data_IF_513170132421
#
_entry.id   IF_513170132421
#
_cell.length_a   1.000
_cell.length_b   1.000
_cell.length_c   1.000
_cell.angle_alpha   90.00
_cell.angle_beta   90.00
_cell.angle_gamma   90.00
#
_symmetry.space_group_name_H-M   'P 1'
#
loop_
_entity.id
_entity.type
_entity.pdbx_description
1 polymer ?
#
# COMPACT_ATOMS: atom_id res chain seq x y z
N UNK A 1 -27.39 0.04 7.85
CA UNK A 1 -26.26 0.38 7.01
C UNK A 1 -25.96 -0.55 5.66
N UNK A 2 -26.62 0.11 4.54
CA UNK A 2 -26.33 -0.28 3.50
C UNK A 2 -24.75 -0.50 3.00
N UNK A 3 -23.91 -1.40 2.59
CA UNK A 3 -22.51 -1.31 2.22
C UNK A 3 -22.57 -2.06 0.55
N UNK A 4 -22.01 -1.47 -0.23
CA UNK A 4 -21.71 -1.89 -1.69
C UNK A 4 -20.17 -2.10 -1.49
N UNK A 5 -19.68 -3.32 -1.88
CA UNK A 5 -18.11 -3.33 -2.13
C UNK A 5 -17.89 -3.84 -3.68
N UNK A 6 -16.99 -3.24 -3.86
CA UNK A 6 -16.41 -2.81 -5.36
C UNK A 6 -15.63 -3.47 -5.45
N UNK A 7 -15.07 -4.26 -6.38
CA UNK A 7 -13.80 -5.26 -6.59
C UNK A 7 -13.31 -5.04 -8.19
N UNK A 8 -12.83 -5.21 -8.89
CA UNK A 8 -12.00 -5.18 -10.39
C UNK A 8 -11.40 -6.60 -10.57
N UNK A 9 -12.22 -7.30 -11.74
CA UNK A 9 -11.78 -8.79 -12.04
C UNK A 9 -11.90 -9.58 -10.46
N UNK A 10 -11.06 -10.61 -10.60
CA UNK A 10 -11.20 -11.29 -9.59
C UNK A 10 -10.37 -10.82 -8.07
N UNK A 11 -9.18 -9.53 -8.40
CA UNK A 11 -8.34 -9.20 -7.25
C UNK A 11 -9.31 -8.17 -6.36
N UNK A 12 -9.75 -9.11 -4.77
CA UNK A 12 -10.20 -8.87 -3.80
C UNK A 12 -9.76 -9.40 -3.03
N UNK A 13 -8.08 -9.49 -2.61
CA UNK A 13 -7.36 -10.01 -1.61
C UNK A 13 -7.47 -8.93 -1.00
N UNK A 14 -7.33 -7.63 -0.94
CA UNK A 14 -6.76 -6.41 -0.04
C UNK A 14 -8.05 -5.97 0.01
N UNK A 15 -8.83 -6.27 -0.76
CA UNK A 15 -10.31 -5.48 -0.18
C UNK A 15 -11.33 -6.30 1.23
N UNK A 16 -10.95 -7.94 1.01
CA UNK A 16 -11.27 -8.84 2.28
C UNK A 16 -10.41 -9.02 2.90
N UNK A 17 -9.42 -8.33 2.84
CA UNK A 17 -8.17 -8.23 4.31
C UNK A 17 -8.82 -6.88 4.95
N UNK A 18 -9.23 -6.51 4.00
CA UNK A 18 -9.41 -4.78 5.06
C UNK A 18 -10.71 -5.43 5.57
N UNK A 19 -11.77 -6.19 5.27
CA UNK A 19 -13.03 -6.16 5.81
C UNK A 19 -12.96 -6.57 6.90
N UNK A 20 -12.03 -7.75 6.81
CA UNK A 20 -11.62 -8.85 8.10
C UNK A 20 -11.34 -8.19 9.60
N UNK A 21 -10.16 -7.03 8.58
CA UNK A 21 -10.00 -5.81 10.26
C UNK A 21 -11.01 -4.78 10.85
N UNK A 22 -12.06 -5.12 10.05
CA UNK A 22 -12.92 -3.94 10.77
C UNK A 22 -14.26 -4.76 11.03
N UNK A 23 -15.41 -4.53 11.76
CA UNK A 23 -16.73 -4.48 12.50
C UNK A 23 -17.89 -3.83 11.67
N UNK A 24 -18.17 -5.09 10.70
CA UNK A 24 -19.56 -4.78 9.97
C UNK A 24 -20.62 -5.34 10.43
N UNK A 25 -20.59 -5.75 11.84
CA UNK A 25 -21.56 -5.91 12.90
C UNK A 25 -23.32 -5.15 12.40
N UNK A 26 -24.33 -5.32 11.67
CA UNK A 26 -25.13 -4.57 12.05
C UNK A 26 -25.46 -4.42 10.62
N UNK A 27 -24.42 -4.22 9.90
CA UNK A 27 -24.49 -3.85 8.36
C UNK A 27 -24.95 -4.63 7.16
N UNK A 28 -25.43 -4.08 6.40
CA UNK A 28 -26.10 -5.51 4.75
C UNK A 28 -25.00 -4.93 3.91
N UNK A 29 -24.62 -6.25 3.37
CA UNK A 29 -23.35 -6.47 2.61
C UNK A 29 -23.63 -6.76 1.21
N UNK A 30 -23.67 -5.68 0.22
CA UNK A 30 -23.87 -6.13 -1.33
C UNK A 30 -22.45 -6.53 -2.36
N UNK A 31 -22.26 -7.03 -2.85
CA UNK A 31 -20.97 -7.28 -3.81
C UNK A 31 -21.28 -6.64 -5.52
N UNK A 32 -20.84 -5.88 -5.91
CA UNK A 32 -20.27 -5.68 -7.33
C UNK A 32 -18.80 -5.68 -8.10
N UNK A 33 -18.44 -6.57 -8.87
CA UNK A 33 -17.90 -7.20 -9.64
C UNK A 33 -17.60 -6.41 -11.00
N UNK A 34 -16.62 -5.64 -10.90
CA UNK A 34 -16.51 -5.22 -12.32
C UNK A 34 -15.53 -6.12 -13.15
N UNK A 35 -15.93 -6.65 -14.51
CA UNK A 35 -15.32 -7.67 -15.28
C UNK A 35 -15.61 -7.54 -16.88
N UNK A 36 -14.57 -7.45 -17.83
CA UNK A 36 -13.20 -7.34 -17.74
C UNK A 36 -12.82 -6.23 -17.02
N UNK A 37 -11.66 -6.07 -16.62
CA UNK A 37 -10.66 -4.82 -16.22
C UNK A 37 -11.47 -3.72 -16.85
N UNK A 38 -11.86 -2.48 -16.82
CA UNK A 38 -12.16 -1.53 -17.65
C UNK A 38 -10.67 -0.77 -17.84
N UNK A 39 -10.59 0.40 -18.89
CA UNK A 39 -9.11 1.06 -19.33
C UNK A 39 -9.25 2.24 -18.86
N UNK A 40 -10.68 2.31 -18.76
CA UNK A 40 -10.97 3.96 -18.04
C UNK A 40 -12.47 4.34 -17.27
N UNK A 41 -12.19 5.14 -16.44
CA UNK A 41 -13.09 5.31 -15.48
C UNK A 41 -14.62 4.73 -16.26
N UNK A 42 -14.56 6.13 -17.20
CA UNK A 42 -15.96 6.08 -18.02
C UNK A 42 -16.29 5.34 -18.60
N UNK A 43 -15.67 4.12 -18.47
CA UNK A 43 -16.82 2.49 -18.89
C UNK A 43 -17.26 1.89 -18.24
N UNK A 44 -17.27 2.66 -16.34
CA UNK A 44 -18.05 1.88 -15.88
C UNK A 44 -19.16 2.93 -14.86
N UNK A 45 -18.48 4.26 -14.88
CA UNK A 45 -19.32 4.92 -13.97
C UNK A 45 -20.82 5.18 -14.11
N UNK A 46 -20.95 4.86 -15.77
CA UNK A 46 -22.45 5.13 -15.83
C UNK A 46 -23.29 3.87 -15.33
N UNK A 47 -23.15 2.84 -15.95
CA UNK A 47 -23.47 1.61 -15.27
C UNK A 47 -22.99 1.32 -13.75
N UNK A 48 -22.23 2.16 -12.88
CA UNK A 48 -21.97 1.92 -11.00
C UNK A 48 -23.63 3.19 -10.97
N UNK A 49 -24.04 4.14 -11.35
CA UNK A 49 -24.73 5.18 -11.03
C UNK A 49 -26.34 4.76 -11.51
N UNK A 50 -26.33 3.80 -12.71
CA UNK A 50 -27.52 3.21 -12.52
C UNK A 50 -27.87 2.01 -11.87
N UNK A 51 -26.86 1.32 -11.73
CA UNK A 51 -27.22 0.12 -10.32
C UNK A 51 -26.92 0.72 -9.04
N UNK A 52 -26.65 1.84 -8.68
CA UNK A 52 -27.14 2.80 -7.58
C UNK A 52 -27.97 2.98 -7.13
N UNK A 53 -28.79 3.34 -8.61
CA UNK A 53 -30.41 4.16 -8.82
C UNK A 53 -31.29 3.25 -8.06
N UNK A 54 -30.99 1.76 -8.67
CA UNK A 54 -31.69 0.18 -8.60
C UNK A 54 -31.75 -0.41 -7.13
N UNK A 55 -30.60 -0.12 -6.29
CA UNK A 55 -30.38 -0.71 -5.09
C UNK A 55 -29.27 0.50 -4.37
N UNK A 56 -29.73 1.36 -3.83
CA UNK A 56 -29.44 2.40 -3.14
C UNK A 56 -28.31 2.52 -2.28
N UNK A 57 -27.08 3.14 -1.81
CA UNK A 57 -26.67 2.31 -0.43
C UNK A 57 -25.96 3.45 0.21
N UNK A 58 -25.58 3.32 1.39
CA UNK A 58 -24.88 4.78 2.10
C UNK A 58 -23.22 4.43 2.16
N UNK A 59 -23.03 3.32 1.70
CA UNK A 59 -21.68 3.47 1.46
C UNK A 59 -20.89 2.30 0.73
N UNK A 60 -19.89 2.97 -0.70
CA UNK A 60 -19.56 2.26 -1.56
C UNK A 60 -18.01 1.92 -1.45
N UNK A 61 -17.62 0.77 -0.96
CA UNK A 61 -16.29 0.67 -1.06
C UNK A 61 -15.66 0.41 -2.35
N UNK A 62 -14.74 1.01 -2.75
CA UNK A 62 -13.70 0.60 -4.09
C UNK A 62 -12.26 0.06 -3.50
N UNK A 63 -11.43 -0.81 -4.79
CA UNK A 63 -10.37 -0.84 -4.13
C UNK A 63 -9.10 -0.02 -4.03
N UNK A 64 -7.87 -0.44 -3.13
CA UNK A 64 -7.00 0.53 -3.05
C UNK A 64 -6.28 1.27 -4.90
N UNK A 65 -5.18 2.23 -4.64
CA UNK A 65 -4.98 2.70 -6.14
C UNK A 65 -5.64 3.87 -6.76
N UNK A 66 -5.06 4.41 -7.50
CA UNK A 66 -5.40 5.29 -8.22
C UNK A 66 -6.56 5.09 -8.86
N UNK A 67 -6.64 4.23 -9.75
CA UNK A 67 -8.33 3.65 -10.06
C UNK A 67 -9.38 3.72 -9.31
N UNK A 68 -9.36 3.19 -8.60
CA UNK A 68 -10.50 2.92 -7.53
C UNK A 68 -10.52 4.27 -6.51
N UNK A 69 -9.59 4.92 -6.57
CA UNK A 69 -9.41 6.63 -6.02
C UNK A 69 -10.35 7.45 -7.10
N UNK A 70 -10.17 7.11 -8.30
CA UNK A 70 -10.73 7.99 -9.05
C UNK A 70 -12.58 7.46 -9.33
N UNK A 71 -12.40 6.26 -9.55
CA UNK A 71 -13.97 5.71 -9.30
C UNK A 71 -14.45 6.40 -8.31
N UNK A 72 -14.35 6.23 -6.87
CA UNK A 72 -14.78 6.68 -5.90
C UNK A 72 -15.24 8.01 -5.48
N UNK A 73 -14.03 9.25 -6.09
CA UNK A 73 -14.33 10.38 -6.57
C UNK A 73 -15.48 10.58 -7.32
N UNK A 74 -15.45 10.28 -8.87
CA UNK A 74 -16.24 10.60 -9.63
C UNK A 74 -17.63 10.04 -9.53
N UNK A 75 -17.89 8.47 -8.63
CA UNK A 75 -19.17 8.63 -8.69
C UNK A 75 -19.91 9.65 -7.71
N UNK A 76 -19.27 9.57 -6.36
CA UNK A 76 -19.80 10.69 -5.71
C UNK A 76 -20.23 11.92 -6.34
N UNK A 77 -19.10 12.20 -6.95
CA UNK A 77 -19.54 13.37 -7.57
C UNK A 77 -20.87 12.86 -8.43
N UNK A 78 -21.44 12.11 -9.54
CA UNK A 78 -22.44 11.89 -10.02
C UNK A 78 -23.99 11.47 -9.40
N UNK A 79 -23.20 11.34 -7.84
CA UNK A 79 -24.71 10.88 -7.15
C UNK A 79 -24.81 12.06 -5.94
N UNK A 80 -23.91 13.11 -5.84
CA UNK A 80 -24.13 14.15 -5.29
C UNK A 80 -23.68 13.78 -3.85
N UNK A 81 -23.03 12.47 -3.17
CA UNK A 81 -22.26 12.10 -2.13
C UNK A 81 -20.89 12.70 -1.82
N UNK A 82 -20.32 12.18 -1.30
CA UNK A 82 -18.85 12.43 -0.44
C UNK A 82 -18.20 11.39 -0.94
N UNK A 83 -16.49 11.85 -1.16
CA UNK A 83 -15.87 10.99 -1.35
C UNK A 83 -14.71 11.17 -0.54
N UNK A 84 -13.94 9.69 0.06
CA UNK A 84 -12.79 10.29 1.05
C UNK A 84 -12.17 8.60 0.04
N UNK A 85 -10.98 9.17 -0.10
CA UNK A 85 -9.93 8.24 -0.70
C UNK A 85 -8.74 7.56 0.63
N UNK A 86 -8.20 6.30 0.21
CA UNK A 86 -7.00 5.67 0.92
C UNK A 86 -7.67 5.79 2.39
N UNK A 87 -8.56 5.39 2.78
CA UNK A 87 -9.36 4.93 3.84
C UNK A 87 -8.85 3.65 4.51
N UNK A 88 -8.13 4.32 5.90
CA UNK A 88 -7.57 2.59 6.71
C UNK A 88 -9.03 2.19 7.40
N UNK A 89 -9.72 2.51 8.04
CA UNK A 89 -10.79 2.27 8.42
C UNK A 89 -11.78 3.40 8.82
N UNK A 90 -13.15 1.92 8.78
CA UNK A 90 -14.37 2.61 8.92
C UNK A 90 -15.45 2.57 9.82
N UNK A 91 -15.54 3.52 10.68
CA UNK A 91 -16.50 2.81 12.32
C UNK A 91 -17.92 2.98 11.44
N UNK A 92 -19.08 2.03 11.70
CA UNK A 92 -19.98 2.18 10.67
C UNK A 92 -20.91 2.65 11.94
N UNK A 93 -20.64 3.12 13.04
CA UNK A 93 -22.06 3.01 14.25
C UNK A 93 -21.86 4.13 13.98
N UNK A 94 -20.73 5.36 13.81
CA UNK A 94 -20.44 6.74 14.03
C UNK A 94 -20.20 6.60 12.71
N UNK A 95 -20.29 6.46 11.66
CA UNK A 95 -20.19 7.21 10.13
C UNK A 95 -18.75 7.44 9.86
N UNK A 96 -17.61 7.34 11.01
CA UNK A 96 -16.35 7.85 10.99
C UNK A 96 -15.40 6.94 10.23
N UNK A 97 -14.70 8.02 9.41
CA UNK A 97 -13.67 7.40 8.83
C UNK A 97 -12.58 7.92 9.39
N UNK A 98 -11.42 6.75 9.03
CA UNK A 98 -9.82 7.02 9.45
C UNK A 98 -9.54 7.09 8.08
N UNK A 99 -8.18 7.92 8.01
CA UNK A 99 -7.44 7.82 7.08
C UNK A 99 -5.77 8.49 7.51
N UNK A 100 -4.76 7.91 6.44
CA UNK A 100 -3.41 8.66 6.90
C UNK A 100 -3.40 10.09 6.08
N UNK A 101 -2.84 10.87 6.76
CA UNK A 101 -2.62 12.36 6.73
C UNK A 101 -0.74 12.87 6.56
N UNK A 102 -0.47 13.93 6.33
CA UNK A 102 0.82 14.29 6.07
C UNK A 102 1.56 13.57 5.67
N UNK A 103 1.59 12.57 4.98
CA UNK A 103 2.90 11.44 4.33
C UNK A 103 2.79 10.31 5.96
N UNK A 104 1.57 9.70 5.97
CA UNK A 104 1.50 8.91 7.67
C UNK A 104 1.64 9.56 8.60
N UNK A 105 2.37 10.52 8.63
CA UNK A 105 2.79 10.99 10.11
C UNK A 105 1.38 11.40 11.03
N UNK A 106 0.30 11.79 10.75
CA UNK A 106 -0.78 11.60 11.40
C UNK A 106 -2.46 10.90 10.70
N UNK A 107 -3.17 10.65 11.31
CA UNK A 107 -4.22 10.26 11.54
C UNK A 107 -5.66 10.58 11.34
N UNK A 108 -5.97 11.07 10.50
CA UNK A 108 -7.71 12.26 10.37
C UNK A 108 -8.29 11.08 10.71
N UNK A 109 -9.60 11.34 11.48
CA UNK A 109 -10.71 11.07 11.52
C UNK A 109 -11.83 11.99 10.81
N UNK A 110 -12.77 11.45 10.24
CA UNK A 110 -13.20 12.29 9.69
C UNK A 110 -14.64 12.07 9.17
N UNK A 111 -15.80 12.77 9.27
CA UNK A 111 -17.21 12.55 9.31
C UNK A 111 -17.58 13.38 8.47
N UNK A 112 -18.93 12.85 7.73
CA UNK A 112 -19.93 13.59 7.08
C UNK A 112 -21.10 13.12 6.81
N UNK A 113 -22.39 13.80 6.76
CA UNK A 113 -23.80 13.32 6.15
C UNK A 113 -24.21 13.15 4.96
N UNK A 114 -23.06 13.55 3.95
CA UNK A 114 -23.22 13.25 2.65
C UNK A 114 -23.74 12.10 2.25
N UNK A 115 -24.68 11.31 1.45
CA UNK A 115 -24.38 10.19 0.83
C UNK A 115 -25.05 10.16 -0.68
N UNK A 116 -24.52 8.97 -1.12
CA UNK A 116 -23.26 8.19 -0.31
C UNK A 116 -21.92 8.63 -0.35
N UNK A 117 -21.25 7.78 0.66
CA UNK A 117 -20.17 8.12 0.57
C UNK A 117 -19.39 6.89 -0.08
N UNK A 118 -18.37 7.22 -1.12
CA UNK A 118 -17.76 6.97 -1.71
C UNK A 118 -16.21 6.40 -1.19
N UNK A 119 -16.13 5.51 -0.53
CA UNK A 119 -14.34 5.13 0.05
C UNK A 119 -13.62 4.36 -0.94
N UNK A 120 -12.78 5.09 -1.21
CA UNK A 120 -11.29 3.55 -1.87
C UNK A 120 -10.65 3.26 -0.27
N UNK A 121 -9.66 2.04 -0.38
CA UNK A 121 -9.39 1.92 0.42
C UNK A 121 -7.53 2.16 0.92
N UNK A 122 -6.73 2.66 1.05
CA UNK A 122 -5.56 2.67 1.63
C UNK A 122 -5.10 1.58 1.01
N UNK A 123 -3.68 1.38 0.41
CA UNK A 123 -2.78 0.36 0.16
C UNK A 123 -2.76 -0.52 1.34
N UNK A 124 -2.58 -1.52 1.43
CA UNK A 124 -2.24 -2.60 2.12
C UNK A 124 -0.69 -3.30 2.14
N UNK A 125 0.34 -3.02 3.18
CA UNK A 125 1.31 -4.31 2.64
C UNK A 125 1.12 -5.31 3.84
N UNK A 126 1.56 -6.63 3.65
CA UNK A 126 1.72 -7.53 4.23
C UNK A 126 0.45 -8.23 4.56
N UNK A 127 -0.85 -8.24 3.41
CA UNK A 127 -2.15 -9.19 3.65
C UNK A 127 -1.79 -10.16 2.91
N UNK A 128 -2.75 -11.34 3.64
CA UNK A 128 -2.67 -12.52 3.07
C UNK A 128 -3.32 -12.50 1.76
N UNK A 129 -2.28 -13.60 1.01
CA UNK A 129 -2.50 -13.59 -0.57
C UNK A 129 -4.18 -14.25 -0.84
N UNK A 130 -4.43 -14.99 -0.40
CA UNK A 130 -5.44 -16.01 -0.18
C UNK A 130 -6.74 -15.47 0.39
N UNK A 131 -7.12 -14.78 1.08
CA UNK A 131 -8.04 -13.99 2.09
C UNK A 131 -9.43 -13.54 0.51
N UNK A 132 -10.81 -14.01 1.41
CA UNK A 132 -11.46 -14.15 0.40
C UNK A 132 -13.29 -13.76 0.96
N UNK A 133 -13.25 -12.59 0.07
CA UNK A 133 -14.67 -11.72 0.50
C UNK A 133 -15.53 -13.01 1.92
N UNK A 134 -16.51 -11.98 2.55
CA UNK A 134 -17.46 -13.06 3.68
C UNK A 134 -18.38 -13.71 2.73
N UNK A 135 -18.68 -14.98 2.89
CA UNK A 135 -19.91 -15.68 2.34
C UNK A 135 -21.02 -15.46 2.34
N UNK A 136 -22.05 -15.67 0.76
CA UNK A 136 -23.39 -15.34 0.90
C UNK A 136 -23.41 -14.10 0.52
N UNK A 137 -22.75 -13.49 -0.35
CA UNK A 137 -22.63 -11.56 -0.48
C UNK A 137 -23.39 -12.33 -1.79
N UNK A 138 -24.57 -11.41 -1.94
CA UNK A 138 -25.15 -11.04 -3.62
C UNK A 138 -24.50 -10.73 -4.54
N UNK A 139 -23.58 -10.83 -5.13
CA UNK A 139 -23.28 -10.79 -6.63
C UNK A 139 -23.71 -10.26 -7.84
N UNK A 140 -23.41 -8.89 -7.91
CA UNK A 140 -23.63 -8.39 -9.11
C UNK A 140 -22.58 -7.70 -10.53
N UNK A 141 -22.61 -8.82 -11.35
CA UNK A 141 -21.31 -8.01 -12.18
C UNK A 141 -21.52 -7.11 -13.17
N UNK A 142 -20.93 -5.72 -13.14
CA UNK A 142 -20.41 -4.86 -13.79
C UNK A 142 -20.05 -4.88 -15.01
N UNK A 143 -20.55 -4.80 -16.27
CA UNK A 143 -19.92 -5.18 -17.84
C UNK A 143 -19.42 -3.59 -18.32
N UNK A 144 -18.10 -3.83 -18.12
CA UNK A 144 -17.56 -1.71 -18.69
C UNK A 144 -18.11 -2.08 -20.04
N UNK A 145 -18.18 -0.70 -20.10
CA UNK A 145 -19.08 -0.15 -21.85
C UNK A 145 -17.89 0.20 -22.49
N UNK A 146 -18.08 0.71 -23.91
CA UNK A 146 -17.23 1.32 -24.87
C UNK A 146 -16.32 1.95 -24.57
N UNK A 147 -15.09 1.87 -25.24
CA UNK A 147 -13.70 3.49 -25.08
C UNK A 147 -15.03 4.81 -25.50
N UNK A 148 -14.59 5.43 -24.56
CA UNK A 148 -14.78 6.58 -25.04
C UNK A 148 -14.09 7.38 -26.14
N UNK A 149 -14.88 8.51 -26.87
CA UNK A 149 -14.15 8.91 -28.38
C UNK A 149 -12.89 9.90 -28.22
N UNK A 150 -12.89 9.70 -27.21
CA UNK A 150 -11.64 10.84 -26.69
C UNK A 150 -10.11 10.22 -26.64
N UNK A 151 -10.27 8.87 -26.39
CA UNK A 151 -9.30 7.70 -26.16
C UNK A 151 -8.50 7.34 -27.69
N UNK A 152 -7.67 7.87 -27.65
CA UNK A 152 -7.22 7.59 -28.85
C UNK A 152 -6.00 6.71 -29.64
N UNK A 153 -5.64 6.25 -28.33
CA UNK A 153 -4.36 5.29 -28.49
C UNK A 153 -4.23 4.74 -27.10
N UNK A 154 -4.18 3.56 -27.15
CA UNK A 154 -3.36 2.25 -25.52
C UNK A 154 -2.27 1.87 -25.74
N UNK A 155 -1.17 1.85 -25.03
CA UNK A 155 -0.16 1.06 -25.26
C UNK A 155 -0.04 0.80 -24.28
N UNK A 156 0.06 -1.25 -24.41
CA UNK A 156 0.47 -2.16 -23.44
C UNK A 156 1.61 -2.01 -23.19
N UNK A 157 2.30 -1.40 -21.64
CA UNK A 157 3.88 -1.35 -21.47
C UNK A 157 3.73 -3.22 -21.14
N UNK A 158 4.32 -4.06 -21.48
CA UNK A 158 4.77 -5.15 -21.62
C UNK A 158 5.74 -5.14 -20.34
N UNK A 159 5.79 -6.30 -19.48
CA UNK A 159 6.58 -6.51 -18.93
C UNK A 159 6.99 -5.54 -17.71
N UNK A 160 5.80 -4.77 -16.86
CA UNK A 160 5.49 -4.61 -15.30
C UNK A 160 6.13 -6.13 -14.98
N UNK A 161 7.42 -6.23 -14.73
CA UNK A 161 7.52 -7.13 -13.70
C UNK A 161 7.28 -6.47 -12.31
N UNK A 162 6.78 -7.77 -11.48
CA UNK A 162 6.70 -7.24 -10.04
C UNK A 162 7.95 -6.76 -9.43
N UNK A 163 7.79 -5.15 -8.95
CA UNK A 163 9.36 -5.53 -8.16
C UNK A 163 9.58 -6.31 -7.08
N UNK A 164 11.31 -6.83 -7.43
CA UNK A 164 11.12 -7.64 -6.05
C UNK A 164 11.36 -6.97 -4.82
N UNK A 165 11.49 -5.66 -4.99
CA UNK A 165 11.13 -5.17 -3.55
C UNK A 165 9.85 -5.27 -2.90
N UNK A 166 9.12 -5.51 -3.45
CA UNK A 166 7.86 -5.80 -2.65
C UNK A 166 7.52 -6.78 -2.44
N UNK A 167 7.54 -8.06 -2.78
CA UNK A 167 7.67 -9.31 -2.88
C UNK A 167 8.78 -9.75 -1.75
N UNK A 168 10.28 -8.96 -1.50
CA UNK A 168 11.11 -9.29 -0.65
C UNK A 168 10.85 -9.58 0.58
N UNK A 169 11.66 -11.07 1.32
CA UNK A 169 11.11 -11.27 2.83
C UNK A 169 12.22 -10.69 3.37
N UNK A 170 12.84 -10.14 3.03
CA UNK A 170 14.34 -9.30 3.29
C UNK A 170 14.50 -8.10 2.43
N UNK A 171 14.66 -6.96 3.23
CA UNK A 171 15.78 -5.56 2.94
C UNK A 171 16.30 -5.33 3.52
N UNK A 172 17.32 -4.90 2.60
CA UNK A 172 18.14 -3.92 3.11
C UNK A 172 18.14 -2.37 2.80
N UNK A 173 18.10 -1.63 3.17
CA UNK A 173 17.58 -0.41 3.09
C UNK A 173 18.97 0.58 3.43
N UNK A 174 19.30 1.47 2.95
CA UNK A 174 20.63 1.95 2.79
C UNK A 174 20.31 3.59 2.88
N UNK A 175 20.66 4.32 3.62
CA UNK A 175 20.39 5.52 4.23
C UNK A 175 21.53 6.68 3.51
N UNK A 176 21.33 8.15 3.70
CA UNK A 176 22.34 9.09 3.41
C UNK A 176 24.37 8.50 4.07
N UNK A 177 23.91 8.05 5.32
CA UNK A 177 25.22 7.85 5.92
C UNK A 177 25.70 6.55 5.43
N UNK A 178 25.24 5.76 4.48
CA UNK A 178 25.48 4.41 3.79
C UNK A 178 26.44 4.65 3.20
N UNK A 179 27.91 5.25 3.22
CA UNK A 179 28.68 5.58 1.49
C UNK A 179 29.12 4.04 1.46
N UNK A 180 28.95 3.51 0.60
CA UNK A 180 29.69 2.65 -0.28
C UNK A 180 29.21 2.31 -1.79
N UNK A 181 30.37 1.95 -2.07
CA UNK A 181 29.59 1.40 -4.00
C UNK A 181 28.31 0.78 -3.83
N UNK A 182 27.75 0.63 -4.75
CA UNK A 182 26.97 0.32 -5.37
C UNK A 182 26.77 -1.32 -5.49
N UNK A 183 27.99 -1.47 -6.00
CA UNK A 183 28.14 -2.36 -6.19
C UNK A 183 28.58 -3.68 -4.66
N UNK A 184 29.16 -3.15 -3.67
CA UNK A 184 29.48 -3.94 -1.93
C UNK A 184 28.34 -3.66 -1.38
N UNK A 185 27.30 -3.01 -1.81
CA UNK A 185 25.62 -3.35 -0.51
C UNK A 185 25.08 -4.25 -1.74
N UNK A 186 25.43 -4.43 -2.92
CA UNK A 186 24.41 -5.39 -3.36
C UNK A 186 25.29 -6.53 -3.11
N UNK A 187 26.10 -6.64 -3.27
CA UNK A 187 27.01 -8.01 -2.38
C UNK A 187 26.65 -8.16 -1.06
N UNK A 188 26.98 -7.53 -0.15
CA UNK A 188 26.15 -7.87 0.97
C UNK A 188 24.63 -8.12 1.26
N UNK A 189 24.07 -7.65 0.47
CA UNK A 189 22.22 -7.61 0.51
C UNK A 189 22.28 -9.20 0.00
N UNK A 190 22.96 -10.05 -1.16
CA UNK A 190 23.03 -10.56 -1.82
C UNK A 190 23.14 -11.98 -0.78
N UNK A 191 24.37 -11.74 -0.13
CA UNK A 191 24.72 -12.72 1.49
C UNK A 191 23.54 -13.02 1.66
N UNK A 192 23.09 -12.18 2.19
CA UNK A 192 22.08 -11.95 3.44
C UNK A 192 20.50 -12.14 2.98
N UNK A 193 20.16 -12.71 1.09
CA UNK A 193 19.32 -13.09 1.02
C UNK A 193 18.01 -11.87 0.84
N UNK A 194 18.91 -10.31 0.89
CA UNK A 194 17.81 -9.19 1.08
C UNK A 194 17.77 -8.67 -0.20
N UNK A 195 16.89 -7.97 -0.96
CA UNK A 195 16.87 -6.66 -1.77
C UNK A 195 17.73 -6.00 -0.78
N UNK A 196 17.45 -4.61 -2.16
CA UNK A 196 18.11 -3.22 -1.61
C UNK A 196 17.57 -2.16 -2.04
N UNK A 197 17.15 -1.18 -1.03
CA UNK A 197 16.08 -0.13 -0.97
C UNK A 197 16.67 0.95 -0.58
N UNK A 198 16.75 2.26 -1.37
CA UNK A 198 17.81 3.17 -0.72
C UNK A 198 16.25 4.65 -0.10
N UNK A 199 17.06 5.14 1.00
CA UNK A 199 16.52 6.55 1.37
C UNK A 199 15.88 7.30 0.27
N UNK A 200 15.18 8.19 -0.14
CA UNK A 200 15.12 9.15 -1.12
C UNK A 200 16.51 10.16 -1.52
N UNK A 201 16.91 10.74 0.54
CA UNK A 201 18.23 11.51 0.27
C UNK A 201 19.24 10.76 -0.47
N UNK A 202 19.63 9.28 -0.04
CA UNK A 202 20.59 8.62 -0.46
C UNK A 202 20.53 8.76 -2.17
N UNK A 203 18.91 8.52 -2.89
CA UNK A 203 18.66 8.13 -4.18
C UNK A 203 19.27 9.97 -5.07
N UNK A 204 18.81 11.24 -4.70
CA UNK A 204 18.78 11.99 -4.98
C UNK A 204 20.18 12.70 -4.63
N UNK A 205 21.35 12.04 -3.77
CA UNK A 205 22.51 12.93 -4.18
C UNK A 205 23.28 11.77 -4.47
N UNK A 206 23.00 10.65 -5.06
CA UNK A 206 23.98 9.18 -5.38
C UNK A 206 23.88 9.13 -6.93
N UNK A 207 22.78 9.97 -7.49
CA UNK A 207 22.45 8.90 -9.08
C UNK A 207 22.01 7.79 -8.60
N UNK A 208 21.37 6.97 -7.87
CA UNK A 208 20.87 5.80 -7.77
C UNK A 208 19.75 5.76 -8.05
N UNK A 209 19.04 4.48 -8.63
CA UNK A 209 17.86 3.96 -9.28
C UNK A 209 16.34 4.80 -8.58
N UNK A 210 15.60 5.64 -8.87
CA UNK A 210 14.55 6.05 -8.24
C UNK A 210 13.81 5.21 -8.40
N UNK A 211 13.49 3.98 -8.32
CA UNK A 211 13.33 2.84 -8.97
C UNK A 211 13.26 2.10 -7.20
N UNK A 212 14.18 2.37 -6.72
CA UNK A 212 14.45 1.71 -5.37
C UNK A 212 14.02 2.52 -4.22
N UNK A 213 13.13 3.80 -4.73
CA UNK A 213 12.92 4.43 -2.94
C UNK A 213 12.12 3.63 -2.25
N UNK A 214 12.33 3.87 -0.96
CA UNK A 214 11.69 3.52 0.25
C UNK A 214 11.10 4.67 0.97
N UNK A 215 9.70 4.84 1.29
CA UNK A 215 9.09 5.72 1.65
C UNK A 215 7.94 6.21 1.10
N UNK A 216 7.46 7.38 2.12
CA UNK A 216 6.21 7.47 1.26
C UNK A 216 5.98 8.36 -0.19
N UNK A 217 7.32 8.51 -0.86
CA UNK A 217 7.23 8.69 -1.88
C UNK A 217 7.99 7.76 -3.16
N UNK A 218 7.81 6.60 -2.52
CA UNK A 218 8.87 5.35 -3.40
C UNK A 218 7.64 4.34 -2.95
N UNK A 219 8.17 2.77 -2.44
CA UNK A 219 7.80 1.91 -2.24
C UNK A 219 7.56 1.79 -0.14
N UNK A 220 6.37 1.27 -0.14
CA UNK A 220 5.73 0.67 1.15
C UNK A 220 5.92 -0.56 0.90
N UNK A 221 7.06 -1.26 2.15
CA UNK A 221 7.16 -2.60 2.86
C UNK A 221 6.42 -3.41 3.67
N UNK A 222 6.68 -4.77 3.62
CA UNK A 222 6.05 -5.68 4.69
C UNK A 222 7.12 -6.42 4.74
N UNK A 223 8.52 -6.68 4.62
CA UNK A 223 9.19 -7.52 4.74
C UNK A 223 9.13 -8.05 5.98
N UNK A 224 9.59 -9.89 6.25
CA UNK A 224 9.81 -10.40 6.88
C UNK A 224 10.97 -9.64 8.09
N UNK A 225 11.96 -8.84 7.83
CA UNK A 225 12.97 -8.57 8.40
C UNK A 225 13.49 -7.12 7.32
N UNK A 226 13.50 -6.20 7.97
CA UNK A 226 13.89 -4.89 7.12
C UNK A 226 15.06 -4.40 7.96
N UNK A 227 16.40 -4.17 7.46
CA UNK A 227 17.74 -3.56 7.87
C UNK A 227 17.65 -2.21 7.65
N UNK A 228 17.82 -1.62 8.58
CA UNK A 228 18.01 0.06 8.16
C UNK A 228 19.45 0.70 8.84
N UNK A 229 19.95 0.93 7.47
CA UNK A 229 21.68 0.81 7.74
C UNK A 229 21.83 2.74 7.39
N UNK A 230 22.49 3.70 8.34
CA UNK A 230 23.08 4.95 8.23
C UNK A 230 21.88 6.00 7.87
N UNK A 231 20.58 5.58 7.80
CA UNK A 231 19.88 6.22 7.66
C UNK A 231 19.13 7.47 9.10
N UNK A 232 19.34 8.61 9.04
CA UNK A 232 18.40 9.16 10.66
C UNK A 232 17.14 8.92 10.70
N UNK A 233 16.61 7.90 10.11
CA UNK A 233 14.89 7.81 10.44
C UNK A 233 13.95 8.91 10.52
N UNK A 234 14.09 9.62 9.18
CA UNK A 234 12.90 10.36 8.63
C UNK A 234 11.27 10.21 8.73
N UNK A 235 10.99 10.35 9.45
CA UNK A 235 9.56 9.67 8.94
C UNK A 235 9.00 9.40 7.55
N UNK A 236 9.38 10.02 6.49
CA UNK A 236 9.15 9.74 5.35
C UNK A 236 9.87 8.41 4.94
N UNK A 237 11.36 8.02 5.13
CA UNK A 237 11.60 6.91 5.31
C UNK A 237 10.63 5.68 6.49
N UNK A 238 10.51 6.02 7.37
CA UNK A 238 10.41 4.76 8.37
C UNK A 238 8.85 4.26 8.06
N UNK A 239 7.49 5.51 7.41
CA UNK A 239 6.38 4.95 6.92
C UNK A 239 6.61 4.10 5.51
N UNK A 240 7.59 3.65 5.09
CA UNK A 240 8.16 2.73 3.54
C UNK A 240 8.40 1.51 4.95
N UNK A 241 8.80 1.15 5.99
CA UNK A 241 9.21 0.27 6.47
C UNK A 241 8.81 -0.24 8.07
N UNK A 242 7.19 0.67 8.33
CA UNK A 242 6.74 0.45 9.55
C UNK A 242 6.05 -0.77 9.65
N UNK A 243 5.84 -1.75 8.49
CA UNK A 243 4.88 -3.05 8.46
C UNK A 243 5.76 -3.98 7.81
N UNK A 244 6.89 -3.57 8.24
CA UNK A 244 7.66 -5.05 8.68
C UNK A 244 7.60 -5.98 9.87
N UNK A 245 8.02 -6.96 9.55
CA UNK A 245 7.61 -7.76 11.41
C UNK A 245 8.75 -7.47 11.86
N UNK A 246 9.95 -6.97 12.11
CA UNK A 246 11.50 -7.00 12.59
C UNK A 246 11.70 -5.96 11.88
N UNK A 247 12.31 -4.66 12.19
CA UNK A 247 13.38 -3.80 12.00
C UNK A 247 14.53 -3.74 12.61
N UNK A 248 15.70 -3.70 11.98
CA UNK A 248 16.68 -3.78 12.88
C UNK A 248 17.58 -2.22 12.38
N UNK A 249 18.05 -1.29 12.71
CA UNK A 249 18.31 -0.06 12.44
C UNK A 249 20.01 -0.52 13.13
N UNK A 250 21.05 -0.07 12.05
CA UNK A 250 22.46 0.41 11.99
C UNK A 250 23.03 1.86 12.30
N UNK A 251 23.33 2.50 13.58
CA UNK A 251 23.62 3.83 13.09
C UNK A 251 25.00 4.37 13.86
N UNK A 252 25.98 4.75 13.55
CA UNK A 252 26.90 5.52 14.25
C UNK A 252 26.61 6.84 15.07
N UNK A 253 25.47 7.24 15.14
CA UNK A 253 25.31 8.50 15.39
C UNK A 253 23.71 7.51 16.21
N UNK A 254 24.35 7.54 18.12
CA UNK A 254 23.34 6.85 19.18
C UNK A 254 22.37 7.67 19.00
N UNK A 255 22.53 8.89 18.60
CA UNK A 255 20.92 10.28 18.74
C UNK A 255 19.98 9.78 17.53
N UNK A 256 20.31 8.87 16.63
CA UNK A 256 19.52 9.03 15.72
C UNK A 256 17.88 8.60 15.87
N UNK A 257 16.74 9.34 15.23
CA UNK A 257 15.70 8.88 15.20
C UNK A 257 15.29 7.57 15.33
N UNK A 258 15.99 7.03 13.96
CA UNK A 258 15.93 5.24 13.51
C UNK A 258 15.43 4.35 14.87
N UNK A 259 16.53 4.99 15.55
CA UNK A 259 16.33 3.68 16.77
C UNK A 259 14.97 4.00 17.61
N UNK A 260 14.38 5.21 17.60
CA UNK A 260 13.09 4.84 18.30
C UNK A 260 11.71 4.01 17.76
N UNK A 261 12.17 3.92 16.28
CA UNK A 261 11.05 2.84 15.39
C UNK A 261 11.61 1.45 15.12
N UNK A 262 12.89 1.29 15.69
CA UNK A 262 13.73 -0.09 15.15
C UNK A 262 13.53 -1.01 16.70
N UNK A 263 12.86 -2.71 16.17
CA UNK A 263 13.15 -3.50 17.31
C UNK A 263 14.71 -3.75 17.86
N UNK A 264 15.58 -3.52 16.91
CA UNK A 264 16.81 -3.35 17.54
C UNK A 264 17.68 -2.46 16.76
N UNK A 265 18.34 -2.41 18.16
CA UNK A 265 19.21 -1.01 17.32
C UNK A 265 21.07 -1.42 17.58
N UNK A 266 21.65 -0.98 16.98
CA UNK A 266 23.26 -1.25 16.65
C UNK A 266 23.96 0.32 16.66
N UNK A 267 24.58 0.49 17.65
CA UNK A 267 25.27 2.16 17.46
C UNK A 267 26.51 1.53 16.90
N UNK A 268 27.23 1.32 15.78
CA UNK A 268 28.41 1.10 15.08
C UNK A 268 28.50 1.25 13.63
N UNK A 269 29.65 0.53 13.04
CA UNK A 269 29.98 0.86 11.63
C UNK A 269 29.08 -0.16 11.30
N UNK A 270 28.15 0.25 9.76
CA UNK A 270 26.89 -0.28 9.29
C UNK A 270 27.67 -1.83 8.32
N UNK A 271 28.73 -1.30 7.91
CA UNK A 271 29.30 -2.21 7.35
C UNK A 271 30.19 -3.31 7.87
N UNK A 272 30.60 -3.22 9.34
CA UNK A 272 31.44 -4.05 10.27
C UNK A 272 29.94 -5.23 10.72
N UNK A 273 29.15 -4.12 11.14
CA UNK A 273 27.85 -5.15 11.62
C UNK A 273 27.21 -6.02 10.74
N UNK A 274 27.19 -5.64 9.13
CA UNK A 274 26.50 -6.46 8.26
C UNK A 274 27.62 -7.73 8.03
N UNK A 275 28.94 -7.36 7.69
CA UNK A 275 29.87 -8.43 7.62
C UNK A 275 29.68 -9.58 8.92
N UNK A 276 29.43 -8.84 9.79
CA UNK A 276 29.50 -9.71 11.31
C UNK A 276 27.86 -10.40 11.24
N UNK A 277 26.93 -9.98 10.89
CA UNK A 277 25.62 -10.63 10.27
C UNK A 277 25.56 -11.91 9.31
N UNK A 278 26.33 -11.63 8.29
CA UNK A 278 26.52 -12.65 7.60
C UNK A 278 27.62 -14.08 7.66
N UNK A 279 28.12 -13.42 8.47
CA UNK A 279 29.14 -14.61 8.99
C UNK A 279 28.29 -15.37 9.88
N UNK A 280 27.62 -14.85 10.67
CA UNK A 280 26.94 -15.71 12.19
C UNK A 280 25.60 -16.52 11.13
N UNK A 281 24.72 -15.89 10.05
CA UNK A 281 24.01 -16.65 9.14
C UNK A 281 24.47 -17.56 8.55
N UNK A 282 25.89 -17.88 8.22
CA UNK A 282 26.16 -19.09 7.50
C UNK A 282 26.84 -19.94 8.27
N UNK A 283 26.98 -19.70 9.88
CA UNK A 283 27.43 -20.68 10.84
C UNK A 283 26.30 -21.49 11.44
N UNK A 284 25.04 -20.69 11.66
CA UNK A 284 24.30 -21.39 12.27
C UNK A 284 23.41 -22.33 11.12
N UNK A 285 23.87 -22.40 10.09
CA UNK A 285 23.39 -23.33 8.73
C UNK A 285 23.95 -24.21 8.40
N UNK A 286 24.93 -24.79 9.27
CA UNK A 286 26.15 -25.91 9.07
C UNK A 286 25.77 -26.48 10.67
#
# INVERSE_FOLDING_TARGET
MNIIIVTINQDYAAMANWLAAQDFSGATLAYWQIEPQPIVAEQVLDALVEQWQRTPAEVVLFPSGAFGDELATRLAWRLHGASICQVISLDISTASVRKSHWGNALTATLQTEKRPLCLSLARQVGTEKNATLPSGLQQLNIVPGALPDWLISIEDLKNVTRDPLTEARRVLVVGQGGEADSQEIAMLAEKLGAEVGYSRARVMNGGLDAEKVIGISGHLLAPDVCIVVGASGAAALMAGVRNSKFVVAVNHDASAAVFSQADVGVVDDWKAVLEALVTNIHADCQ
#
